data_IF_451102046516
#
_entry.id   IF_451102046516
#
_cell.length_a   1.000
_cell.length_b   1.000
_cell.length_c   1.000
_cell.angle_alpha   90.00
_cell.angle_beta   90.00
_cell.angle_gamma   90.00
#
_symmetry.space_group_name_H-M   'P 1'
#
loop_
_entity.id
_entity.type
_entity.pdbx_description
1 polymer ?
#
# COMPACT_ATOMS: atom_id res chain seq x y z
N UNK A 1 -10.96 37.31 -2.77
CA UNK A 1 -9.84 37.10 -1.90
C UNK A 1 -10.12 37.66 -0.61
N UNK A 2 -10.92 38.39 0.14
CA UNK A 2 -10.90 38.82 1.29
C UNK A 2 -11.71 37.39 2.37
N UNK A 3 -13.01 37.02 1.85
CA UNK A 3 -13.30 35.27 2.11
C UNK A 3 -12.16 34.49 2.65
N UNK A 4 -11.35 34.20 1.31
CA UNK A 4 -10.07 32.90 1.42
C UNK A 4 -9.41 33.16 1.99
N UNK A 5 -8.46 34.74 2.49
CA UNK A 5 -7.71 35.55 3.26
C UNK A 5 -8.21 34.42 4.95
N UNK A 6 -9.91 35.32 5.25
CA UNK A 6 -10.00 34.59 6.38
C UNK A 6 -10.64 32.78 6.65
N UNK A 7 -10.25 32.27 5.69
CA UNK A 7 -10.94 30.87 5.57
C UNK A 7 -9.23 30.40 6.30
N UNK A 8 -7.53 30.64 5.75
CA UNK A 8 -6.83 30.23 5.80
C UNK A 8 -6.42 30.64 7.11
N UNK A 9 -6.72 31.79 7.72
CA UNK A 9 -6.26 32.20 9.24
C UNK A 9 -7.11 30.96 10.04
N UNK A 10 -8.28 31.91 9.93
CA UNK A 10 -9.28 30.00 10.51
C UNK A 10 -8.43 29.13 10.91
N UNK A 11 -8.16 28.10 9.51
CA UNK A 11 -7.81 26.97 9.87
C UNK A 11 -6.16 27.16 10.79
N UNK A 12 -5.27 27.98 10.26
CA UNK A 12 -3.84 28.48 11.17
C UNK A 12 -4.64 28.20 12.46
N UNK A 13 -5.39 29.35 13.08
CA UNK A 13 -6.25 29.33 14.22
C UNK A 13 -6.29 27.81 14.94
N UNK A 14 -6.90 27.33 14.30
CA UNK A 14 -8.00 25.88 14.65
C UNK A 14 -6.34 24.87 14.56
N UNK A 15 -5.22 24.83 13.72
CA UNK A 15 -4.10 24.86 14.22
C UNK A 15 -3.66 24.90 15.56
N UNK A 16 -3.20 25.54 15.51
CA UNK A 16 -2.14 26.73 16.59
C UNK A 16 -3.12 26.25 18.23
N UNK A 17 -4.58 26.09 18.45
CA UNK A 17 -5.32 26.00 19.68
C UNK A 17 -4.99 24.08 19.48
N UNK A 18 -5.11 23.05 18.61
CA UNK A 18 -4.81 21.64 18.69
C UNK A 18 -3.42 21.59 19.41
N UNK A 19 -2.39 22.16 18.54
CA UNK A 19 -1.02 21.88 19.16
C UNK A 19 -1.03 22.25 20.41
N UNK A 20 -1.28 24.12 21.07
CA UNK A 20 -1.06 24.32 22.27
C UNK A 20 -1.61 23.58 23.38
N UNK A 21 -2.71 23.02 22.93
CA UNK A 21 -3.33 22.24 24.22
C UNK A 21 -2.91 20.74 23.79
N UNK A 22 -2.42 20.21 23.20
CA UNK A 22 -1.65 18.69 23.04
C UNK A 22 -2.54 18.30 22.97
N UNK A 23 -3.67 18.36 21.68
CA UNK A 23 -4.91 17.86 21.42
C UNK A 23 -4.84 16.58 20.37
N UNK A 24 -3.36 16.17 19.97
CA UNK A 24 -3.43 15.50 18.96
C UNK A 24 -3.53 13.58 19.10
N UNK A 25 -2.80 13.71 20.19
CA UNK A 25 -3.16 12.25 21.33
C UNK A 25 -4.47 11.93 20.92
N UNK A 26 -5.53 12.56 21.65
CA UNK A 26 -7.03 12.80 21.83
C UNK A 26 -7.54 12.28 20.07
N UNK A 27 -7.07 13.29 19.45
CA UNK A 27 -8.00 13.17 18.30
C UNK A 27 -7.53 12.25 17.04
N UNK A 28 -6.63 11.67 17.33
CA UNK A 28 -5.81 10.60 17.26
C UNK A 28 -6.52 9.47 17.62
N UNK A 29 -6.79 9.03 18.91
CA UNK A 29 -7.76 7.70 19.42
C UNK A 29 -8.92 8.06 19.20
N UNK A 30 -9.58 8.83 18.79
CA UNK A 30 -11.18 9.30 18.66
C UNK A 30 -11.20 8.84 17.24
N UNK A 31 -10.44 9.09 15.89
CA UNK A 31 -10.14 8.26 15.06
C UNK A 31 -10.29 7.26 15.12
N UNK A 32 -9.12 6.43 15.82
CA UNK A 32 -8.87 4.84 16.01
C UNK A 32 -10.31 4.12 16.63
N UNK A 33 -10.89 4.61 17.54
CA UNK A 33 -12.12 4.46 18.30
C UNK A 33 -13.23 4.16 17.16
N UNK A 34 -13.16 5.40 16.02
CA UNK A 34 -14.50 5.56 15.20
C UNK A 34 -13.99 4.44 13.84
N UNK A 35 -12.94 4.00 13.81
CA UNK A 35 -12.92 3.79 12.56
C UNK A 35 -13.49 2.13 12.22
N UNK A 36 -14.18 1.84 11.32
CA UNK A 36 -15.09 0.77 11.29
C UNK A 36 -13.56 -0.58 10.89
N UNK A 37 -14.44 -1.86 11.60
CA UNK A 37 -13.66 -2.91 11.35
C UNK A 37 -14.67 -3.52 10.02
N UNK A 38 -14.23 -3.94 9.19
CA UNK A 38 -14.37 -4.46 7.95
C UNK A 38 -14.20 -6.06 7.73
N UNK A 39 -14.55 -7.25 7.06
CA UNK A 39 -13.94 -8.17 7.18
C UNK A 39 -13.08 -8.44 5.95
N UNK A 40 -11.94 -9.50 6.72
CA UNK A 40 -10.44 -9.36 5.74
C UNK A 40 -10.22 -11.13 5.69
N UNK A 41 -11.00 -11.93 6.09
CA UNK A 41 -10.92 -12.93 6.01
C UNK A 41 -9.93 -13.85 4.87
N UNK A 42 -9.93 -13.50 3.81
CA UNK A 42 -9.20 -13.41 2.49
C UNK A 42 -7.96 -13.68 2.96
N UNK A 43 -7.26 -12.66 3.65
CA UNK A 43 -5.76 -12.37 3.93
C UNK A 43 -5.68 -13.33 5.12
N UNK A 44 -6.08 -14.27 5.43
CA UNK A 44 -6.19 -14.83 6.90
C UNK A 44 -6.42 -16.29 6.17
N UNK A 45 -6.29 -16.59 4.92
CA UNK A 45 -6.00 -18.07 4.43
C UNK A 45 -4.70 -19.03 4.47
N UNK A 46 -4.59 -19.63 5.28
CA UNK A 46 -3.17 -20.54 5.51
C UNK A 46 -2.31 -19.81 4.20
N UNK A 47 -2.76 -20.60 2.86
CA UNK A 47 -1.90 -20.22 1.81
C UNK A 47 -1.60 -18.75 1.32
N UNK A 48 -2.14 -17.81 2.18
CA UNK A 48 -1.77 -16.40 2.30
C UNK A 48 -0.77 -15.74 3.19
N UNK A 49 -0.61 -16.40 4.11
CA UNK A 49 0.25 -15.95 5.37
C UNK A 49 1.78 -15.60 4.43
N UNK A 50 2.16 -16.48 3.92
CA UNK A 50 3.55 -15.91 3.22
C UNK A 50 3.78 -14.63 1.87
N UNK A 51 2.67 -14.12 2.15
CA UNK A 51 2.34 -13.01 0.70
C UNK A 51 1.58 -11.64 1.95
N UNK A 52 1.76 -11.49 3.13
CA UNK A 52 1.71 -10.78 4.24
C UNK A 52 3.27 -10.14 4.82
N UNK A 53 3.71 -9.10 4.64
CA UNK A 53 4.97 -8.56 5.23
C UNK A 53 4.49 -8.53 6.88
N UNK A 54 3.39 -7.96 7.18
CA UNK A 54 2.72 -7.52 8.46
C UNK A 54 1.57 -8.87 9.09
N UNK A 55 1.69 -9.52 9.99
CA UNK A 55 0.65 -10.51 10.45
C UNK A 55 -1.01 -9.81 10.34
N UNK A 56 -0.51 -8.08 10.99
CA UNK A 56 -1.92 -7.22 11.84
C UNK A 56 -2.36 -5.93 10.57
N UNK A 57 -1.42 -6.03 9.54
CA UNK A 57 -1.94 -5.38 8.35
C UNK A 57 -2.52 -6.11 7.17
N UNK A 58 -4.01 -5.93 6.82
CA UNK A 58 -4.22 -6.98 5.69
C UNK A 58 -5.67 -5.87 5.19
N UNK A 59 -5.78 -6.28 3.66
CA UNK A 59 -6.70 -5.39 3.11
C UNK A 59 -8.01 -6.26 3.38
N UNK A 60 -8.95 -4.95 3.41
CA UNK A 60 -10.37 -5.87 3.62
C UNK A 60 -10.67 -6.65 2.50
N UNK A 61 -11.40 -7.32 2.59
CA UNK A 61 -12.28 -8.09 1.61
C UNK A 61 -12.76 -7.33 0.49
N UNK A 62 -13.56 -6.79 0.66
CA UNK A 62 -14.09 -5.85 -0.11
C UNK A 62 -13.57 -4.67 -1.04
N UNK A 63 -12.29 -4.48 -0.63
CA UNK A 63 -11.41 -3.25 -1.53
C UNK A 63 -10.29 -3.73 -1.54
N UNK A 64 -10.07 -5.38 -1.30
CA UNK A 64 -8.84 -5.53 -1.82
C UNK A 64 -8.17 -5.76 -3.55
N UNK A 65 -7.76 -5.41 -4.14
CA UNK A 65 -7.00 -5.90 -5.52
C UNK A 65 -7.35 -7.33 -5.68
N UNK A 66 -7.54 -7.76 -6.38
CA UNK A 66 -7.60 -9.24 -6.93
C UNK A 66 -6.69 -9.25 -8.32
N UNK A 67 -5.71 -10.06 -8.27
CA UNK A 67 -5.29 -10.86 -9.53
C UNK A 67 -5.78 -11.30 -10.20
N UNK A 68 -6.00 -11.32 -11.30
CA UNK A 68 -6.53 -12.21 -12.70
C UNK A 68 -5.32 -13.28 -13.39
N UNK A 69 -4.39 -13.09 -13.48
CA UNK A 69 -3.65 -14.09 -14.13
C UNK A 69 -2.62 -14.74 -12.92
N UNK A 70 -3.19 -15.37 -11.85
CA UNK A 70 -2.52 -16.04 -11.13
C UNK A 70 -3.69 -17.47 -10.91
N UNK A 71 -2.75 -18.36 -10.07
CA UNK A 71 -3.83 -19.25 -9.20
C UNK A 71 -4.45 -18.94 -8.15
N UNK A 72 -3.28 -17.92 -7.37
CA UNK A 72 -4.06 -17.35 -5.85
C UNK A 72 -4.25 -15.91 -6.30
N UNK A 73 -5.67 -15.29 -6.29
CA UNK A 73 -6.05 -13.98 -6.87
C UNK A 73 -5.36 -13.09 -5.72
N UNK A 74 -4.67 -13.15 -4.63
CA UNK A 74 -4.45 -12.68 -3.20
C UNK A 74 -3.16 -11.75 -3.65
N UNK A 75 -3.33 -10.61 -3.22
CA UNK A 75 -2.20 -9.57 -3.22
C UNK A 75 -2.15 -8.56 -1.77
N UNK A 76 -1.81 -8.27 -0.73
CA UNK A 76 -2.01 -7.06 0.08
C UNK A 76 -2.00 -5.78 -0.26
N UNK A 77 -2.73 -5.39 -0.89
CA UNK A 77 -3.11 -4.23 -1.71
C UNK A 77 -4.89 -4.05 -1.44
N UNK A 78 -5.14 -2.85 -1.09
CA UNK A 78 -6.57 -1.84 -0.99
C UNK A 78 -6.92 -0.84 -1.89
N UNK A 79 -7.85 -1.06 -2.67
CA UNK A 79 -8.58 0.05 -3.79
C UNK A 79 -8.95 0.63 -2.52
N UNK A 80 -8.56 2.28 -3.03
CA UNK A 80 -9.02 3.39 -1.88
C UNK A 80 -9.55 4.76 -2.85
N UNK A 81 -11.02 4.42 -2.90
CA UNK A 81 -12.17 5.57 -3.37
C UNK A 81 -12.29 6.62 -3.17
N UNK A 82 -12.08 7.27 -3.34
CA UNK A 82 -12.53 9.35 -2.94
C UNK A 82 -13.30 9.92 -3.96
N UNK A 83 -14.93 9.44 -4.25
CA UNK A 83 -15.45 9.28 -5.31
C UNK A 83 -15.41 11.55 -5.87
N UNK A 84 -15.70 11.76 -4.46
CA UNK A 84 -16.10 14.01 -4.91
C UNK A 84 -14.66 13.87 -5.09
N UNK A 85 -13.79 13.75 -4.59
CA UNK A 85 -12.33 14.40 -5.16
C UNK A 85 -12.07 13.58 -6.14
N UNK A 86 -12.55 12.39 -6.74
CA UNK A 86 -12.29 11.44 -8.26
C UNK A 86 -10.82 11.40 -8.27
N UNK A 87 -10.59 10.60 -7.09
CA UNK A 87 -9.01 10.12 -6.64
C UNK A 87 -9.20 8.69 -6.63
N UNK A 88 -8.61 8.44 -7.16
CA UNK A 88 -8.13 6.81 -6.37
C UNK A 88 -7.33 6.49 -6.75
N UNK A 89 -6.51 5.21 -5.37
CA UNK A 89 -5.34 5.07 -5.01
C UNK A 89 -5.21 3.45 -4.86
N UNK A 90 -4.15 2.56 -5.26
CA UNK A 90 -3.89 1.30 -4.59
C UNK A 90 -2.57 1.82 -3.45
N UNK A 91 -3.26 1.17 -2.28
CA UNK A 91 -2.55 1.23 -1.18
C UNK A 91 -2.06 0.10 -1.34
N UNK A 92 -0.63 -0.07 -0.85
CA UNK A 92 -0.24 -1.76 -0.61
C UNK A 92 0.60 -1.93 0.07
N UNK A 93 1.25 -2.80 0.52
CA UNK A 93 2.71 -3.18 1.48
C UNK A 93 3.72 -2.93 0.49
N UNK A 94 5.11 -2.61 1.22
CA UNK A 94 5.67 -3.22 0.53
C UNK A 94 6.34 -4.48 -0.20
N UNK A 95 6.90 -4.95 -1.40
CA UNK A 95 6.66 -5.85 -1.77
C UNK A 95 7.94 -7.05 -1.18
N UNK A 96 7.22 -8.66 -0.91
CA UNK A 96 8.27 -9.21 -0.23
C UNK A 96 8.87 -9.77 -1.65
N UNK A 97 10.05 -10.65 -1.19
CA UNK A 97 10.92 -11.31 -2.40
C UNK A 97 10.54 -12.08 -2.98
N UNK A 98 8.87 -12.83 -2.22
CA UNK A 98 7.97 -13.90 -3.17
C UNK A 98 6.63 -12.80 -4.18
N UNK A 99 6.85 -11.80 -3.74
CA UNK A 99 5.25 -11.19 -4.02
C UNK A 99 5.91 -10.01 -5.53
N UNK A 100 6.73 -9.82 -5.46
CA UNK A 100 7.40 -8.75 -6.18
C UNK A 100 7.40 -8.93 -7.87
N UNK A 101 7.05 -10.11 -8.45
CA UNK A 101 6.40 -10.59 -9.46
C UNK A 101 4.67 -10.34 -9.63
N UNK A 102 4.03 -10.72 -8.52
CA UNK A 102 2.27 -10.22 -8.55
C UNK A 102 2.49 -8.85 -8.07
N UNK A 103 3.36 -7.64 -7.68
CA UNK A 103 3.08 -6.30 -7.57
C UNK A 103 3.42 -6.04 -8.84
N UNK A 104 4.11 -6.16 -9.92
CA UNK A 104 4.21 -5.83 -11.28
C UNK A 104 2.79 -6.31 -12.04
N UNK A 105 2.27 -7.90 -11.79
CA UNK A 105 0.99 -7.99 -12.25
C UNK A 105 0.41 -7.17 -11.92
N UNK A 106 -0.17 -6.39 -10.62
CA UNK A 106 -1.10 -5.97 -10.52
C UNK A 106 -1.06 -4.52 -10.88
N UNK A 107 0.41 -3.82 -11.52
CA UNK A 107 0.41 -2.70 -12.13
C UNK A 107 -0.15 -2.73 -13.39
N UNK A 108 0.04 -4.17 -13.87
CA UNK A 108 -0.10 -3.96 -15.00
C UNK A 108 -1.42 -4.13 -15.40
N UNK A 109 -2.52 -5.10 -14.86
CA UNK A 109 -3.76 -5.40 -14.57
C UNK A 109 -4.62 -3.85 -14.52
N UNK A 110 -3.48 -3.52 -13.40
CA UNK A 110 -4.47 -2.01 -12.82
C UNK A 110 -4.33 -0.70 -13.90
N UNK A 111 -3.62 -0.84 -15.11
CA UNK A 111 -3.13 -0.03 -15.74
C UNK A 111 -2.15 1.30 -14.88
N UNK A 112 -1.71 1.28 -13.79
CA UNK A 112 -1.05 1.96 -13.34
C UNK A 112 0.34 2.97 -13.93
N UNK A 113 0.07 4.18 -13.67
CA UNK A 113 1.18 4.57 -14.72
C UNK A 113 2.07 5.05 -13.76
N UNK A 114 2.31 5.29 -12.66
CA UNK A 114 2.76 5.13 -11.20
C UNK A 114 3.18 4.94 -10.24
N UNK A 115 3.92 4.82 -9.26
CA UNK A 115 4.27 4.13 -8.18
C UNK A 115 5.08 5.23 -7.44
N UNK A 116 4.41 5.15 -6.13
CA UNK A 116 4.81 6.62 -5.11
C UNK A 116 5.68 5.36 -3.66
N UNK A 117 6.80 5.38 -3.78
CA UNK A 117 7.46 4.69 -2.62
C UNK A 117 7.49 5.43 -1.29
N UNK A 118 7.41 5.09 -0.44
CA UNK A 118 7.57 6.29 0.74
C UNK A 118 8.57 5.72 1.52
N UNK A 119 9.34 4.59 1.70
CA UNK A 119 10.02 4.23 2.35
C UNK A 119 11.84 3.54 1.32
N UNK A 120 12.85 3.33 2.29
CA UNK A 120 13.72 2.97 1.89
C UNK A 120 13.63 1.42 2.05
N UNK A 121 14.55 0.44 1.02
CA UNK A 121 14.71 -0.93 1.18
C UNK A 121 14.64 -1.53 2.31
N UNK A 122 15.95 -1.20 3.19
CA UNK A 122 16.61 -1.37 4.49
C UNK A 122 16.31 0.76 5.82
N UNK A 123 15.47 -0.27 6.91
CA UNK A 123 15.43 0.96 7.43
C UNK A 123 15.79 0.39 8.91
N UNK A 124 16.40 0.95 9.68
CA UNK A 124 16.98 0.79 11.44
C UNK A 124 17.53 -0.74 10.71
N UNK A 125 18.05 -0.92 9.98
CA UNK A 125 18.74 -2.61 10.03
C UNK A 125 18.23 -3.80 9.64
N UNK A 126 16.29 -3.10 9.08
CA UNK A 126 15.63 -4.69 9.04
C UNK A 126 15.04 -4.21 7.46
N UNK A 127 14.88 -5.33 6.71
CA UNK A 127 14.43 -5.09 5.31
C UNK A 127 12.89 -4.60 5.56
N UNK A 128 12.61 -3.80 4.99
CA UNK A 128 11.19 -2.99 4.82
C UNK A 128 10.42 -3.14 3.66
N UNK A 129 11.01 -3.33 2.49
CA UNK A 129 10.70 -3.62 1.10
C UNK A 129 11.85 -4.35 0.37
N UNK A 130 11.49 -5.32 -0.76
CA UNK A 130 12.20 -6.13 -1.38
C UNK A 130 12.92 -4.76 -2.63
N UNK A 131 13.90 -5.27 -3.12
CA UNK A 131 14.56 -4.56 -4.68
C UNK A 131 13.54 -5.39 -5.35
N UNK A 132 12.26 -4.57 -5.72
CA UNK A 132 11.55 -4.54 -6.88
C UNK A 132 11.38 -4.01 -8.16
N UNK A 133 12.53 -3.27 -8.35
CA UNK A 133 12.89 -2.56 -9.70
C UNK A 133 15.00 -2.66 -9.98
N UNK A 134 14.98 -2.64 -10.95
CA UNK A 134 16.31 -2.67 -11.43
C UNK A 134 17.51 -1.83 -10.87
N UNK A 135 18.34 -1.50 -10.46
CA UNK A 135 19.50 -0.65 -10.11
C UNK A 135 19.87 0.10 -11.39
N UNK A 136 20.52 1.08 -11.36
CA UNK A 136 21.61 1.43 -12.11
C UNK A 136 22.69 0.28 -12.58
N UNK A 137 22.87 -0.41 -12.05
CA UNK A 137 24.24 -1.26 -12.40
C UNK A 137 23.31 -2.65 -13.03
N UNK A 138 22.20 -2.98 -12.47
CA UNK A 138 21.41 -4.11 -13.50
C UNK A 138 20.65 -4.34 -14.22
N UNK A 139 20.47 -2.83 -14.23
CA UNK A 139 19.33 -2.40 -15.32
C UNK A 139 18.21 -2.86 -15.79
N UNK A 140 18.00 -4.03 -15.62
CA UNK A 140 16.68 -5.25 -15.89
C UNK A 140 16.62 -6.27 -14.98
N UNK A 141 15.13 -6.41 -14.59
CA UNK A 141 15.14 -7.37 -13.70
C UNK A 141 13.88 -8.39 -14.04
N UNK A 142 13.90 -9.70 -13.92
CA UNK A 142 13.39 -10.59 -14.59
C UNK A 142 12.32 -10.88 -13.67
N UNK A 143 10.73 -11.07 -13.48
CA UNK A 143 9.90 -11.79 -12.84
C UNK A 143 9.32 -12.85 -13.82
N UNK A 144 9.67 -14.13 -13.63
CA UNK A 144 9.18 -14.93 -14.36
C UNK A 144 8.27 -15.77 -14.11
N UNK A 145 7.80 -15.54 -12.62
CA UNK A 145 6.54 -16.16 -12.27
C UNK A 145 5.13 -15.39 -13.06
N UNK A 146 5.52 -14.44 -12.96
CA UNK A 146 4.36 -13.51 -13.78
C UNK A 146 4.60 -13.35 -14.99
N UNK A 147 5.51 -13.60 -15.64
CA UNK A 147 5.72 -13.09 -17.17
C UNK A 147 6.24 -11.55 -17.14
N UNK A 148 7.02 -11.04 -16.11
CA UNK A 148 7.22 -9.50 -16.86
C UNK A 148 8.93 -9.06 -16.60
N UNK A 149 9.07 -8.09 -17.44
CA UNK A 149 10.24 -7.96 -17.39
C UNK A 149 10.09 -6.17 -17.11
N UNK A 150 11.32 -5.71 -16.01
CA UNK A 150 11.07 -4.23 -15.72
C UNK A 150 12.84 -4.07 -15.78
N UNK A 151 12.80 -2.77 -16.89
CA UNK A 151 13.85 -2.23 -17.10
C UNK A 151 14.08 -0.52 -16.85
N UNK A 152 15.34 -0.28 -16.15
CA UNK A 152 14.99 1.02 -15.82
C UNK A 152 15.99 1.70 -17.37
N UNK A 153 15.01 2.61 -17.43
CA UNK A 153 15.09 3.93 -18.82
C UNK A 153 15.77 5.13 -18.17
N UNK A 154 15.78 5.54 -17.19
CA UNK A 154 16.23 6.86 -16.82
C UNK A 154 15.65 7.14 -15.22
N UNK A 155 16.50 7.67 -14.38
CA UNK A 155 17.04 8.13 -13.02
C UNK A 155 17.51 9.52 -12.33
N UNK A 156 16.86 10.05 -11.95
CA UNK A 156 17.31 11.36 -11.49
C UNK A 156 17.15 11.76 -10.23
N UNK A 157 18.09 11.70 -9.36
CA UNK A 157 18.72 11.69 -7.93
C UNK A 157 17.88 12.97 -7.60
N UNK A 158 17.63 13.96 -6.58
CA UNK A 158 17.33 14.55 -5.53
C UNK A 158 17.99 14.10 -4.30
N UNK A 159 17.89 15.36 -3.53
CA UNK A 159 18.63 15.54 -1.81
C UNK A 159 17.52 14.79 -1.01
N UNK A 160 16.43 14.19 -1.25
CA UNK A 160 15.40 13.78 -0.44
C UNK A 160 14.44 12.94 -1.15
N UNK A 161 14.23 12.81 -2.70
CA UNK A 161 13.41 11.57 -3.48
C UNK A 161 14.13 11.68 -4.71
N UNK A 162 14.32 10.08 -5.38
CA UNK A 162 14.64 10.46 -6.72
C UNK A 162 13.30 9.73 -7.27
N UNK A 163 13.39 10.25 -8.60
CA UNK A 163 12.52 10.15 -9.84
C UNK A 163 12.85 8.74 -10.71
N UNK A 164 12.39 7.75 -11.27
CA UNK A 164 12.77 6.91 -12.26
C UNK A 164 11.66 6.97 -13.23
N UNK A 165 12.21 6.65 -14.91
CA UNK A 165 11.07 5.81 -15.69
C UNK A 165 11.68 4.46 -16.26
N UNK A 166 11.07 3.85 -15.68
CA UNK A 166 10.96 2.26 -15.64
C UNK A 166 9.86 1.75 -17.26
N UNK A 167 10.67 0.91 -18.12
CA UNK A 167 9.59 0.11 -18.74
C UNK A 167 9.20 -1.19 -18.24
N UNK A 168 7.91 -1.67 -17.96
CA UNK A 168 7.25 -2.30 -17.38
C UNK A 168 7.00 -3.03 -18.85
N UNK A 169 7.66 -4.40 -19.08
CA UNK A 169 7.38 -5.63 -20.64
C UNK A 169 6.56 -6.90 -19.93
N UNK A 170 5.29 -6.76 -20.32
CA UNK A 170 5.14 -8.21 -20.95
C UNK A 170 5.40 -9.11 -21.58
N UNK A 171 5.99 -10.64 -20.69
CA UNK A 171 6.77 -10.80 -21.95
C UNK A 171 6.18 -12.49 -22.78
N UNK A 172 5.03 -12.21 -22.52
CA UNK A 172 3.96 -12.96 -22.59
C UNK A 172 3.06 -12.06 -24.39
N UNK A 173 2.94 -11.39 -24.50
CA UNK A 173 2.99 -10.88 -25.54
C UNK A 173 3.45 -9.10 -26.07
N UNK A 174 4.89 -9.20 -25.75
CA UNK A 174 5.90 -7.79 -25.83
C UNK A 174 5.21 -6.74 -25.77
N UNK A 175 4.08 -6.66 -25.42
CA UNK A 175 3.60 -5.18 -24.81
C UNK A 175 4.30 -4.48 -23.94
N UNK A 176 4.72 -3.35 -23.52
CA UNK A 176 5.67 -2.56 -23.24
C UNK A 176 4.96 -1.38 -22.48
N UNK A 177 4.90 -0.64 -21.49
CA UNK A 177 4.30 0.88 -20.88
C UNK A 177 5.42 1.09 -19.83
N UNK A 178 5.40 2.56 -20.08
CA UNK A 178 6.55 3.21 -19.11
C UNK A 178 5.17 3.44 -17.89
N UNK A 179 6.17 3.23 -16.69
CA UNK A 179 5.92 3.93 -15.01
C UNK A 179 6.67 4.49 -14.46
N UNK A 180 5.98 5.51 -14.11
CA UNK A 180 7.15 6.41 -13.23
C UNK A 180 7.20 5.81 -11.62
N UNK A 181 8.22 5.70 -10.96
CA UNK A 181 8.94 5.23 -9.90
C UNK A 181 9.43 6.89 -9.47
N UNK A 182 8.48 7.96 -8.65
CA UNK A 182 8.69 8.06 -7.37
C UNK A 182 8.87 7.97 -6.17
N UNK A 183 10.40 7.77 -5.90
CA UNK A 183 10.84 7.46 -4.46
C UNK A 183 11.08 8.74 -3.52
N UNK A 184 10.64 8.87 -2.22
CA UNK A 184 11.06 9.70 -1.43
C UNK A 184 12.02 8.86 -0.05
N UNK A 185 13.03 9.06 -0.30
CA UNK A 185 13.78 8.55 0.69
C UNK A 185 14.58 9.42 1.71
N UNK A 186 14.26 10.44 2.72
CA UNK A 186 14.49 10.48 3.57
C UNK A 186 13.44 10.66 4.81
N UNK A 187 11.95 9.92 4.55
CA UNK A 187 10.65 10.11 5.27
C UNK A 187 10.80 8.90 6.37
N UNK A 188 11.54 9.55 7.55
CA UNK A 188 11.81 8.53 8.86
C UNK A 188 10.67 7.28 9.38
N UNK A 189 10.79 6.46 9.38
CA UNK A 189 9.94 4.97 9.75
C UNK A 189 8.95 5.62 11.29
N UNK A 190 7.94 5.56 10.88
CA UNK A 190 6.93 6.49 12.09
C UNK A 190 7.46 7.51 12.42
N UNK A 191 8.41 8.22 11.67
CA UNK A 191 8.44 9.64 11.69
C UNK A 191 7.69 10.52 11.13
N UNK A 192 7.62 11.77 10.78
CA UNK A 192 7.33 12.65 9.98
C UNK A 192 8.35 13.42 9.10
N UNK A 193 8.19 14.19 7.93
CA UNK A 193 9.53 14.70 7.26
C UNK A 193 9.34 15.77 8.14
N UNK A 194 10.81 16.20 8.01
CA UNK A 194 10.94 17.55 8.83
C UNK A 194 10.38 19.38 8.78
N UNK A 195 9.58 19.13 7.00
CA UNK A 195 8.90 20.29 7.06
C UNK A 195 8.16 19.41 5.79
N UNK A 196 6.49 20.44 5.96
CA UNK A 196 5.79 20.14 4.82
C UNK A 196 6.49 20.88 3.44
N UNK A 197 7.27 21.83 3.47
CA UNK A 197 7.77 21.83 2.10
C UNK A 197 7.93 21.14 1.11
N UNK A 198 9.45 19.74 1.61
CA UNK A 198 9.89 18.92 0.88
C UNK A 198 8.56 17.97 0.09
N UNK A 199 7.41 17.35 1.21
CA UNK A 199 6.92 16.37 1.19
C UNK A 199 5.50 17.37 0.11
N UNK A 200 5.77 18.31 0.64
CA UNK A 200 4.20 18.99 -0.74
C UNK A 200 5.18 19.41 -2.07
N UNK A 201 6.44 19.49 -2.30
CA UNK A 201 7.15 19.82 -3.69
C UNK A 201 7.31 18.34 -4.31
N UNK A 202 7.63 16.75 -3.20
CA UNK A 202 7.28 15.95 -3.94
C UNK A 202 6.22 15.71 -4.43
N UNK A 203 4.81 15.93 -3.69
CA UNK A 203 3.61 15.46 -4.24
C UNK A 203 2.85 16.54 -5.61
N UNK A 204 3.12 17.35 -5.18
CA UNK A 204 3.56 17.80 -6.73
C UNK A 204 4.38 17.78 -7.77
N UNK A 205 5.31 17.72 -7.53
CA UNK A 205 5.91 16.36 -8.65
C UNK A 205 4.99 15.31 -9.25
N UNK A 206 4.67 14.62 -8.55
CA UNK A 206 3.71 13.01 -8.84
C UNK A 206 2.71 13.69 -9.54
N UNK A 207 1.61 15.17 -8.68
CA UNK A 207 0.43 15.69 -9.43
C UNK A 207 1.16 15.98 -11.01
N UNK A 208 2.49 16.87 -11.62
CA UNK A 208 2.69 17.34 -12.82
C UNK A 208 2.80 16.33 -13.67
N UNK A 209 3.05 14.97 -12.99
CA UNK A 209 2.84 13.89 -13.97
C UNK A 209 1.55 13.43 -14.45
N UNK A 210 0.93 13.83 -14.10
CA UNK A 210 -0.43 13.58 -14.63
C UNK A 210 -0.73 11.82 -13.95
N UNK A 211 0.06 11.55 -12.95
CA UNK A 211 -0.44 9.81 -12.91
C UNK A 211 -1.97 9.94 -11.96
N UNK A 212 -1.75 10.82 -11.23
CA UNK A 212 -3.29 10.99 -10.23
C UNK A 212 -4.37 11.21 -11.04
N UNK A 213 -4.49 11.83 -12.20
CA UNK A 213 -5.57 11.88 -12.99
C UNK A 213 -6.28 10.57 -13.24
N UNK A 214 -7.39 10.80 -13.70
CA UNK A 214 -8.33 9.59 -13.96
C UNK A 214 -8.31 8.86 -15.50
N UNK A 215 -7.31 9.14 -16.35
CA UNK A 215 -7.35 8.63 -17.68
C UNK A 215 -6.43 7.87 -17.40
N UNK A 216 -5.74 7.08 -16.52
CA UNK A 216 -5.04 6.13 -16.18
C UNK A 216 -5.74 5.15 -15.60
N UNK A 217 -5.02 4.13 -14.68
CA UNK A 217 -5.36 3.15 -13.66
C UNK A 217 -5.28 4.05 -12.28
N UNK A 218 -5.00 3.61 -11.14
CA UNK A 218 -4.91 4.12 -10.13
C UNK A 218 -3.37 4.04 -9.94
N UNK A 219 -2.89 5.49 -8.85
CA UNK A 219 -1.62 5.26 -8.53
C UNK A 219 -1.55 4.04 -7.21
N UNK A 220 -0.20 3.32 -7.84
CA UNK A 220 0.29 2.47 -6.31
C UNK A 220 1.05 3.32 -5.87
N UNK A 221 0.76 3.06 -3.96
CA UNK A 221 1.34 4.34 -3.01
C UNK A 221 1.54 3.08 -2.09
N UNK A 222 2.56 2.82 -1.81
CA UNK A 222 3.11 2.32 -0.55
C UNK A 222 4.08 2.71 0.10
N UNK A 223 4.18 1.98 1.15
CA UNK A 223 5.27 1.90 2.35
C UNK A 223 6.28 0.79 2.66
N UNK A 224 6.25 0.48 3.79
CA UNK A 224 6.59 -0.77 4.32
C UNK A 224 5.06 -1.82 4.36
N UNK A 225 4.50 -1.26 5.15
CA UNK A 225 2.92 -1.31 5.87
C UNK A 225 1.49 -1.08 4.50
N UNK A 226 2.07 0.25 4.09
CA UNK A 226 1.03 0.39 2.93
C UNK A 226 -0.19 1.15 3.72
N UNK A 227 0.09 2.25 5.33
CA UNK A 227 -1.31 2.60 5.96
C UNK A 227 -0.23 3.61 6.79
N UNK A 228 0.89 3.74 7.11
CA UNK A 228 1.53 4.84 7.93
C UNK A 228 2.03 6.31 6.40
N UNK A 229 2.91 6.21 6.24
CA UNK A 229 3.36 6.92 5.40
C UNK A 229 2.15 7.63 4.07
N UNK A 230 1.92 5.90 3.56
CA UNK A 230 0.82 5.94 2.46
C UNK A 230 -0.33 6.61 2.43
N UNK A 231 -1.03 6.34 3.78
CA UNK A 231 -2.13 6.85 4.51
C UNK A 231 -1.81 8.96 4.60
N UNK A 232 -0.56 8.82 5.02
CA UNK A 232 -0.25 10.92 5.13
C UNK A 232 -0.51 11.32 3.67
N UNK A 233 0.43 10.28 2.57
CA UNK A 233 0.45 11.02 1.35
C UNK A 233 -1.20 11.10 0.43
N UNK A 234 -1.76 10.17 0.71
CA UNK A 234 -2.95 9.84 -0.04
C UNK A 234 -4.10 10.86 0.88
N UNK A 235 -4.00 11.02 2.09
CA UNK A 235 -4.73 11.81 2.71
C UNK A 235 -4.94 13.46 2.24
N UNK A 236 -3.39 13.85 2.41
CA UNK A 236 -3.03 15.14 2.35
C UNK A 236 -3.63 15.37 0.63
N UNK A 237 -2.99 14.77 -0.11
CA UNK A 237 -3.89 14.59 -1.58
C UNK A 237 -5.16 14.94 -2.19
N UNK A 238 -5.86 14.03 -1.06
CA UNK A 238 -7.19 14.39 -1.19
C UNK A 238 -7.68 15.12 -0.62
N UNK A 239 -7.37 15.89 0.53
CA UNK A 239 -7.86 17.02 0.87
C UNK A 239 -7.78 18.33 -0.04
N UNK A 240 -6.22 18.42 -0.43
CA UNK A 240 -6.17 19.25 -1.10
C UNK A 240 -6.43 19.44 -2.73
N UNK A 241 -6.69 18.65 -3.24
CA UNK A 241 -8.29 18.03 -4.15
C UNK A 241 -9.27 18.68 -3.57
N UNK A 242 -10.00 18.61 -2.67
CA UNK A 242 -11.01 18.85 -2.58
C UNK A 242 -11.77 20.43 -1.80
N UNK A 243 -10.11 20.65 -1.77
CA UNK A 243 -10.01 22.01 -1.52
C UNK A 243 -10.01 22.82 -2.96
N UNK A 244 -9.38 22.67 -4.17
CA UNK A 244 -9.52 22.82 -5.32
C UNK A 244 -10.59 23.23 -5.85
N UNK A 245 -11.49 21.88 -5.82
CA UNK A 245 -12.02 21.90 -6.13
C UNK A 245 -13.57 22.37 -5.89
N UNK A 246 -13.72 22.37 -4.50
CA UNK A 246 -14.45 23.31 -3.80
C UNK A 246 -14.91 25.11 -3.32
N UNK A 247 -12.91 25.56 -3.85
CA UNK A 247 -12.40 26.39 -3.53
C UNK A 247 -12.48 27.25 -2.13
N UNK A 248 -12.99 26.56 -1.19
CA UNK A 248 -12.43 26.59 0.13
C UNK A 248 -12.26 25.70 1.00
N UNK A 249 -10.92 26.39 1.80
CA UNK A 249 -10.12 25.62 2.71
C UNK A 249 -10.98 25.03 4.40
N UNK A 250 -11.98 26.03 4.06
CA UNK A 250 -12.56 25.46 5.65
C UNK A 250 -13.44 24.40 5.22
N UNK A 251 -14.20 24.09 4.16
CA UNK A 251 -15.11 22.79 4.18
C UNK A 251 -14.66 21.79 4.27
N UNK A 252 -13.10 21.13 4.00
CA UNK A 252 -12.49 20.05 4.10
C UNK A 252 -12.51 19.59 5.46
N UNK A 253 -13.08 18.52 5.99
CA UNK A 253 -12.88 18.23 7.40
C UNK A 253 -11.86 16.89 7.24
N UNK A 254 -10.67 16.86 7.37
CA UNK A 254 -9.73 15.68 7.32
C UNK A 254 -9.54 14.74 8.71
N UNK A 255 -10.96 15.04 9.48
CA UNK A 255 -11.24 13.74 10.54
C UNK A 255 -12.03 13.14 9.19
N UNK A 256 -13.03 13.70 9.11
CA UNK A 256 -13.89 12.73 8.17
C UNK A 256 -13.79 12.07 7.30
N UNK A 257 -12.45 12.87 6.34
CA UNK A 257 -12.04 12.29 4.73
C UNK A 257 -11.34 11.05 5.17
N UNK A 258 -9.94 11.10 6.49
CA UNK A 258 -9.25 10.03 6.93
C UNK A 258 -10.22 8.80 7.37
N UNK A 259 -11.60 9.16 7.95
CA UNK A 259 -12.48 7.88 8.38
C UNK A 259 -13.12 7.22 7.63
N UNK A 260 -13.19 8.06 6.33
CA UNK A 260 -13.97 7.41 4.90
C UNK A 260 -12.63 6.80 4.85
N UNK A 261 -11.54 7.02 3.93
CA UNK A 261 -10.53 6.30 3.80
C UNK A 261 -9.90 4.98 4.45
N UNK A 262 -10.26 4.99 5.80
CA UNK A 262 -10.24 3.97 6.52
C UNK A 262 -11.30 2.78 6.54
N UNK A 263 -12.34 2.94 5.65
CA UNK A 263 -13.02 1.81 5.32
C UNK A 263 -12.82 1.01 4.09
N UNK A 264 -11.94 1.61 2.94
CA UNK A 264 -10.90 0.71 2.53
C UNK A 264 -9.86 0.33 3.20
N UNK A 265 -8.89 0.91 3.98
CA UNK A 265 -7.97 0.18 4.44
C UNK A 265 -7.68 0.41 5.90
N UNK A 266 -7.82 -0.86 6.74
CA UNK A 266 -7.08 -0.53 8.30
C UNK A 266 -5.83 0.36 8.63
N UNK A 267 -6.20 1.61 9.62
CA UNK A 267 -5.12 1.77 9.81
C UNK A 267 -4.06 2.97 9.28
N UNK A 268 -4.86 3.46 8.12
CA UNK A 268 -4.18 4.60 7.45
C UNK A 268 -3.81 5.68 8.44
N UNK A 269 -2.50 6.47 8.71
CA UNK A 269 -1.76 7.32 9.55
C UNK A 269 -1.93 6.26 11.22
N UNK A 270 -0.38 5.72 11.63
CA UNK A 270 -0.36 5.47 12.66
C UNK A 270 0.53 6.14 13.83
N UNK A 271 0.31 6.99 13.60
CA UNK A 271 1.02 7.93 14.72
C UNK A 271 0.03 9.60 15.00
N UNK A 272 -0.17 9.99 15.78
CA UNK A 272 -0.27 11.60 16.22
C UNK A 272 0.41 12.56 15.34
N UNK A 273 1.76 12.56 15.76
CA UNK A 273 2.51 13.16 14.61
C UNK A 273 2.23 13.02 12.80
N UNK A 274 1.84 11.75 12.40
CA UNK A 274 1.43 11.69 11.09
C UNK A 274 0.63 12.36 10.91
N UNK A 275 -0.76 12.12 11.82
CA UNK A 275 -1.87 13.17 11.78
C UNK A 275 -1.52 14.61 11.84
N UNK A 276 -0.71 15.36 12.96
CA UNK A 276 -0.50 16.93 12.92
C UNK A 276 0.26 17.13 11.57
N UNK A 277 0.88 16.06 11.61
CA UNK A 277 1.80 16.37 9.41
C UNK A 277 0.92 16.61 9.34
N UNK A 278 0.07 15.52 8.80
CA UNK A 278 -1.38 15.78 7.96
C UNK A 278 -2.42 17.03 7.96
N UNK A 279 -2.94 17.64 9.13
CA UNK A 279 -3.23 18.86 9.01
C UNK A 279 -2.23 20.02 8.47
N UNK A 280 -1.11 19.73 9.36
CA UNK A 280 0.22 21.12 8.28
C UNK A 280 0.21 21.07 7.00
N UNK A 281 0.42 20.04 6.22
CA UNK A 281 0.69 19.95 4.74
C UNK A 281 -0.88 20.56 4.16
N UNK A 282 -1.48 20.32 4.49
CA UNK A 282 -3.21 20.39 4.00
C UNK A 282 -3.11 21.52 3.61
N UNK A 283 -2.75 22.23 5.28
CA UNK A 283 -2.83 23.92 5.48
C UNK A 283 -1.80 25.07 4.40
N UNK A 284 -0.95 24.41 4.69
CA UNK A 284 0.06 24.80 3.82
C UNK A 284 0.28 24.44 2.20
N UNK A 285 -0.15 23.62 2.01
CA UNK A 285 -0.53 23.51 0.74
C UNK A 285 -1.94 24.48 0.17
N UNK A 286 -2.44 24.55 0.75
CA UNK A 286 -4.41 25.24 0.84
C UNK A 286 -3.46 26.91 0.26
N UNK A 287 -2.62 27.12 1.10
CA UNK A 287 -2.05 28.45 0.63
C UNK A 287 -1.89 28.66 -0.82
N UNK A 288 -0.78 27.70 -1.69
CA UNK A 288 -0.43 28.01 -2.94
C UNK A 288 -1.87 27.27 -3.98
N UNK A 289 -2.64 26.61 -3.72
CA UNK A 289 -4.22 26.24 -4.41
C UNK A 289 -5.34 27.39 -4.34
N UNK A 290 -5.35 28.67 -3.14
CA UNK A 290 -5.88 29.35 -3.23
C UNK A 290 -5.43 30.76 -4.17
N UNK A 291 -4.24 30.44 -4.66
CA UNK A 291 -3.52 31.45 -5.50
C UNK A 291 -2.11 32.07 -5.61
N UNK A 292 -1.54 31.55 -4.04
CA UNK A 292 -0.21 31.86 -4.04
C UNK A 292 0.93 31.00 -4.41
N UNK A 293 0.87 31.75 -5.85
CA UNK A 293 1.87 31.00 -6.62
C UNK A 293 3.13 30.99 -6.27
N UNK A 294 3.64 31.59 -5.35
CA UNK A 294 4.94 32.21 -4.70
C UNK A 294 5.49 30.59 -3.98
N UNK A 295 4.62 30.27 -3.42
CA UNK A 295 4.65 29.00 -2.57
C UNK A 295 5.35 28.09 -3.24
N UNK A 296 5.08 27.54 -4.10
CA UNK A 296 5.88 26.39 -4.54
C UNK A 296 7.18 27.18 -5.21
N UNK A 297 7.85 28.29 -5.17
CA UNK A 297 9.18 28.26 -5.63
C UNK A 297 9.86 28.22 -4.06
N UNK A 298 9.28 29.01 -3.19
CA UNK A 298 9.62 28.66 -1.87
C UNK A 298 9.76 27.02 -0.83
N UNK A 299 8.58 26.29 -1.37
CA UNK A 299 9.31 25.16 -1.28
C UNK A 299 10.22 24.45 -2.06
N UNK A 300 10.40 24.64 -3.27
CA UNK A 300 11.49 24.03 -3.68
C UNK A 300 12.84 24.67 -3.25
N UNK A 301 12.87 26.38 -2.99
CA UNK A 301 13.97 26.52 -2.09
C UNK A 301 14.11 26.01 -1.07
N UNK A 302 13.36 25.98 -0.29
CA UNK A 302 13.74 25.66 1.30
C UNK A 302 13.59 23.86 1.77
N UNK A 303 13.26 22.96 0.39
CA UNK A 303 13.43 21.74 0.54
C UNK A 303 14.86 21.74 -0.01
N UNK A 304 15.72 22.72 -0.43
CA UNK A 304 17.07 22.27 -1.18
C UNK A 304 17.16 21.21 -1.85
N UNK A 305 16.27 20.81 -2.80
CA UNK A 305 16.32 19.41 -3.67
C UNK A 305 17.43 18.97 -4.66
N UNK A 306 17.73 20.27 -4.73
CA UNK A 306 19.02 20.25 -6.11
C UNK A 306 20.82 19.93 -5.16
N UNK A 307 20.85 20.60 -3.50
CA UNK A 307 21.63 20.13 -2.84
C UNK A 307 22.00 18.31 -3.03
N UNK A 308 23.27 18.07 -2.51
CA UNK A 308 24.07 16.93 -2.82
C UNK A 308 23.35 16.18 -1.52
N UNK A 309 22.97 14.54 -1.77
CA UNK A 309 22.35 13.81 -0.72
C UNK A 309 23.33 14.24 0.80
N UNK A 310 22.83 14.09 1.32
CA UNK A 310 23.77 14.18 2.78
C UNK A 310 24.43 12.89 2.97
N UNK A 311 25.40 12.81 2.80
CA UNK A 311 26.34 11.08 3.20
C UNK A 311 25.88 11.64 4.85
N UNK A 312 25.23 10.16 4.97
CA UNK A 312 24.48 10.28 6.84
C UNK A 312 25.13 10.76 7.75
N UNK A 313 24.69 11.52 8.80
CA UNK A 313 25.24 11.72 9.97
C UNK A 313 25.01 10.52 10.69
N UNK A 314 25.63 9.68 11.87
CA UNK A 314 25.63 8.65 12.24
C UNK A 314 23.79 9.17 13.41
N UNK A 315 23.21 7.70 13.72
CA UNK A 315 21.98 8.43 14.50
C UNK A 315 22.18 9.04 15.55
N UNK A 316 21.39 9.92 16.36
CA UNK A 316 21.84 10.81 16.98
C UNK A 316 21.53 9.06 18.48
N UNK A 317 22.73 8.85 19.53
CA UNK A 317 22.21 8.54 20.53
C UNK A 317 21.94 8.77 21.65
N UNK A 318 20.11 8.17 21.23
CA UNK A 318 18.99 8.18 22.25
C UNK A 318 19.13 6.95 22.76
N UNK A 319 18.94 7.12 24.16
CA UNK A 319 18.80 5.39 24.71
C UNK A 319 18.27 4.85 24.07
N UNK A 320 18.19 3.64 24.54
CA UNK A 320 17.19 2.47 23.74
C UNK A 320 16.45 1.79 24.70
N UNK A 321 15.14 2.63 24.37
CA UNK A 321 13.80 1.84 24.87
C UNK A 321 13.44 0.19 24.72
N UNK A 322 13.65 -0.44 25.05
CA UNK A 322 12.79 -1.74 24.23
C UNK A 322 11.59 -1.34 23.85
N UNK A 323 11.16 -1.22 22.51
CA UNK A 323 9.94 -0.94 21.85
C UNK A 323 9.44 -2.37 22.12
N UNK A 324 8.08 -2.55 23.17
CA UNK A 324 7.57 -3.84 22.68
C UNK A 324 6.92 -4.23 21.42
N UNK A 325 6.37 -5.54 21.05
CA UNK A 325 5.83 -5.48 19.80
C UNK A 325 4.89 -4.67 19.45
N UNK A 326 4.84 -3.86 18.44
CA UNK A 326 3.70 -2.87 18.34
C UNK A 326 2.74 -3.46 17.63
N UNK A 327 2.00 -3.14 18.30
CA UNK A 327 0.28 -3.41 17.28
C UNK A 327 -0.05 -2.20 16.12
N UNK A 328 -0.37 -2.51 15.16
CA UNK A 328 -1.06 -1.37 13.81
C UNK A 328 -2.33 -1.26 14.36
N UNK A 329 -2.87 -0.47 14.33
CA UNK A 329 -3.77 0.32 14.35
C UNK A 329 -4.89 0.07 13.77
N UNK A 330 -5.90 -0.50 13.89
CA UNK A 330 -6.83 -1.55 13.32
C UNK A 330 -7.48 -3.12 13.58
N UNK A 331 -6.63 -3.08 14.47
CA UNK A 331 -6.98 -4.63 15.32
C UNK A 331 -7.32 -4.33 16.24
N UNK A 332 -8.91 -4.31 16.53
CA UNK A 332 -9.31 -4.69 17.60
C UNK A 332 -9.86 -6.14 18.36
N UNK A 333 -9.42 -6.08 19.21
CA UNK A 333 -9.17 -7.55 20.01
C UNK A 333 -10.86 -8.17 19.63
N UNK A 334 -10.65 -9.50 18.78
CA UNK A 334 -11.61 -10.44 18.45
C UNK A 334 -10.72 -11.47 18.39
N UNK A 335 -10.06 -12.25 19.06
CA UNK A 335 -9.75 -13.58 19.24
C UNK A 335 -9.76 -13.99 21.08
N UNK A 336 -10.41 -14.64 20.69
CA UNK A 336 -10.36 -16.14 21.84
C UNK A 336 -9.06 -16.44 22.69
N UNK A 337 -8.57 -16.87 23.64
CA UNK A 337 -7.21 -17.27 24.10
C UNK A 337 -7.71 -18.65 23.67
N UNK A 338 -6.65 -19.12 22.76
CA UNK A 338 -6.55 -20.63 23.22
C UNK A 338 -5.48 -21.18 24.04
N UNK A 339 -5.82 -22.17 25.00
CA UNK A 339 -5.42 -22.88 25.93
C UNK A 339 -3.62 -23.42 25.49
N UNK A 340 -2.54 -23.29 25.98
CA UNK A 340 -1.78 -24.63 26.45
C UNK A 340 -0.71 -25.25 25.29
N UNK A 341 0.54 -24.96 25.69
CA UNK A 341 1.16 -25.86 26.02
C UNK A 341 2.56 -25.26 25.91
N UNK A 342 3.45 -24.91 26.91
CA UNK A 342 4.72 -24.67 27.47
C UNK A 342 5.58 -25.97 27.14
N UNK A 343 6.60 -25.67 26.62
CA UNK A 343 7.96 -27.05 26.65
C UNK A 343 9.00 -25.57 26.96
N UNK A 344 9.63 -26.00 28.12
CA UNK A 344 10.94 -25.11 28.71
C UNK A 344 12.00 -26.01 28.28
N UNK A 345 13.59 -25.47 27.57
CA UNK A 345 14.45 -25.78 27.72
C UNK A 345 15.64 -25.14 28.09
N UNK A 346 15.86 -25.50 29.18
CA UNK A 346 17.30 -24.75 29.74
C UNK A 346 18.30 -24.90 29.21
N UNK A 347 19.60 -24.79 29.03
CA UNK A 347 21.06 -25.48 29.51
C UNK A 347 21.92 -24.98 27.94
N UNK A 348 22.65 -23.39 28.74
CA UNK A 348 24.18 -23.52 28.16
C UNK A 348 25.02 -24.35 27.39
N UNK A 349 25.51 -22.94 26.39
CA UNK A 349 27.10 -23.58 25.96
C UNK A 349 28.73 -23.63 27.08
N UNK A 350 29.20 -24.54 26.58
CA UNK A 350 30.55 -23.66 25.51
C UNK A 350 31.61 -24.46 24.69
N UNK A 351 31.53 -23.70 23.42
CA UNK A 351 32.61 -23.41 23.21
C UNK A 351 33.53 -24.94 22.01
N UNK A 352 34.57 -24.21 21.24
CA UNK A 352 35.71 -24.98 20.59
C UNK A 352 35.73 -26.14 19.87
N UNK A 353 36.09 -26.40 18.48
CA UNK A 353 36.85 -25.80 17.95
C UNK A 353 36.86 -26.39 16.33
N UNK A 354 37.25 -25.55 15.16
CA UNK A 354 38.17 -25.92 14.03
C UNK A 354 38.22 -27.63 13.46
N UNK A 355 37.98 -27.62 12.52
CA UNK A 355 39.03 -28.44 11.24
C UNK A 355 37.81 -29.28 10.16
N UNK A 356 38.90 -29.57 9.11
CA UNK A 356 38.35 -29.21 7.73
C UNK A 356 37.97 -30.52 7.63
N UNK A 357 37.41 -30.74 6.30
CA UNK A 357 37.69 -31.87 5.07
C UNK A 357 36.86 -33.47 4.73
N UNK A 358 36.45 -33.22 3.65
CA UNK A 358 36.43 -34.39 2.85
C UNK A 358 35.49 -35.46 2.87
N UNK A 359 34.58 -35.74 2.01
CA UNK A 359 34.21 -36.16 0.80
C UNK A 359 34.41 -37.95 0.55
N UNK A 360 33.85 -38.64 -0.23
CA UNK A 360 33.31 -39.63 -0.80
C UNK A 360 33.05 -40.69 0.64
N UNK A 361 31.84 -41.68 -0.17
CA UNK A 361 31.53 -42.23 -1.39
C UNK A 361 29.97 -43.57 -0.85
N UNK A 362 29.44 -44.11 -1.56
CA UNK A 362 29.04 -45.17 -1.45
C UNK A 362 27.68 -45.27 -1.15
N UNK A 363 26.95 -45.60 -1.79
CA UNK A 363 25.64 -46.28 -2.26
C UNK A 363 25.30 -47.53 -1.24
N UNK A 364 24.17 -48.32 -0.70
CA UNK A 364 23.12 -48.99 -1.78
C UNK A 364 22.06 -49.22 -1.16
N UNK A 365 20.87 -48.63 -2.00
CA UNK A 365 19.20 -49.66 -2.05
C UNK A 365 18.69 -50.29 -0.51
N UNK A 366 17.86 -50.38 -0.29
CA UNK A 366 16.75 -51.07 -0.67
C UNK A 366 15.27 -50.55 -0.83
N UNK A 367 14.72 -51.24 -1.83
CA UNK A 367 13.43 -51.32 -2.37
C UNK A 367 12.40 -51.41 -1.58
N UNK A 368 11.25 -51.31 -0.98
CA UNK A 368 9.95 -51.80 -1.16
C UNK A 368 9.00 -51.35 -1.39
N UNK A 369 8.70 -51.85 -2.82
CA UNK A 369 6.72 -52.01 -3.18
C UNK A 369 6.29 -53.50 -2.59
N UNK A 370 4.77 -53.03 -2.16
CA UNK A 370 4.15 -54.07 -2.37
C UNK A 370 2.53 -53.54 -2.62
N UNK A 371 2.43 -53.73 -4.02
CA UNK A 371 0.80 -53.67 -4.45
C UNK A 371 0.29 -55.04 -3.52
N UNK A 372 -0.96 -54.88 -3.61
CA UNK A 372 -2.23 -55.45 -4.37
C UNK A 372 -3.36 -55.56 -3.18
N UNK A 373 -4.59 -55.77 -4.03
CA UNK A 373 -5.58 -55.75 -3.50
C UNK A 373 -7.03 -55.47 -4.54
N UNK A 374 -7.09 -55.96 -5.22
CA UNK A 374 -8.30 -55.35 -6.36
C UNK A 374 -9.55 -56.47 -5.52
N UNK A 375 -10.46 -56.01 -5.48
CA UNK A 375 -11.91 -56.82 -5.82
C UNK A 375 -13.09 -55.85 -6.25
N UNK A 376 -13.52 -56.72 -7.05
CA UNK A 376 -15.09 -55.66 -7.88
C UNK A 376 -16.27 -56.72 -7.40
N UNK A 377 -17.43 -56.09 -7.56
CA UNK A 377 -18.42 -56.06 -8.20
C UNK A 377 -19.75 -54.66 -7.39
N UNK A 378 -20.62 -54.42 -8.76
CA UNK A 378 -21.70 -54.48 -9.59
C UNK A 378 -22.91 -54.74 -9.49
N UNK A 379 -23.87 -54.07 -9.81
CA UNK A 379 -25.30 -54.39 -10.42
C UNK A 379 -26.18 -54.23 -9.19
N UNK A 380 -27.11 -53.33 -9.64
CA UNK A 380 -28.34 -53.21 -10.29
C UNK A 380 -29.04 -52.06 -9.53
N UNK A 381 -30.05 -50.87 -10.38
CA UNK A 381 -31.06 -50.85 -11.30
C UNK A 381 -32.04 -50.97 -10.44
N UNK A 382 -32.72 -50.06 -10.33
CA UNK A 382 -34.38 -49.32 -10.99
C UNK A 382 -34.79 -47.86 -10.46
N UNK A 383 -35.31 -47.07 -11.44
CA UNK A 383 -36.09 -46.71 -12.10
C UNK A 383 -37.36 -46.52 -11.66
N UNK A 384 -38.36 -45.60 -11.46
CA UNK A 384 -38.76 -44.69 -12.52
C UNK A 384 -40.04 -43.81 -11.69
N UNK A 385 -40.11 -42.64 -11.54
CA UNK A 385 -40.80 -41.87 -12.72
C UNK A 385 -41.64 -40.65 -12.67
N UNK A 386 -41.32 -39.60 -13.13
CA UNK A 386 -41.84 -38.60 -14.35
C UNK A 386 -43.39 -37.95 -13.70
N UNK A 387 -43.25 -36.50 -14.10
CA UNK A 387 -44.54 -36.15 -14.35
C UNK A 387 -43.76 -34.72 -15.73
N UNK A 388 -44.47 -35.07 -16.40
CA UNK A 388 -44.39 -33.85 -17.68
C UNK A 388 -45.62 -33.53 -17.98
N UNK A 389 -45.72 -32.74 -18.69
CA UNK A 389 -46.65 -32.01 -19.84
C UNK A 389 -47.94 -31.11 -19.15
N UNK A 390 -48.66 -30.17 -20.13
CA UNK A 390 -48.43 -29.66 -21.84
C UNK A 390 -48.25 -27.97 -21.33
N UNK A 391 -47.75 -27.48 -23.16
CA UNK A 391 -47.62 -26.35 -23.92
C UNK A 391 -49.37 -25.90 -24.31
N UNK A 392 -48.75 -24.41 -24.54
CA UNK A 392 -49.41 -24.30 -25.77
C UNK A 392 -50.75 -22.87 -25.31
N UNK A 393 -50.14 -21.39 -25.78
CA UNK A 393 -50.87 -20.71 -26.68
C UNK A 393 -50.18 -19.24 -26.78
N UNK A 394 -49.35 -18.96 -27.43
CA UNK A 394 -49.52 -18.07 -29.32
C UNK A 394 -50.26 -16.48 -29.15
N UNK A 395 -49.27 -16.03 -29.45
CA UNK A 395 -49.63 -14.75 -30.69
C UNK A 395 -49.85 -13.35 -30.46
N UNK A 396 -49.43 -12.41 -30.47
CA UNK A 396 -49.70 -10.95 -31.11
C UNK A 396 -49.51 -9.81 -29.91
N UNK A 397 -48.88 -8.75 -30.09
CA UNK A 397 -48.21 -8.09 -31.71
C UNK A 397 -47.39 -7.32 -31.14
N UNK A 398 -46.50 -7.01 -32.39
CA UNK A 398 -46.04 -6.09 -32.42
C UNK A 398 -46.08 -4.80 -32.54
N UNK A 399 -45.31 -3.24 -32.28
CA UNK A 399 -45.33 -2.05 -32.22
C UNK A 399 -46.25 -1.20 -32.24
N UNK A 400 -45.76 0.12 -31.77
CA UNK A 400 -45.90 1.37 -32.35
C UNK A 400 -45.47 2.57 -30.83
N UNK A 401 -44.75 3.04 -30.93
CA UNK A 401 -44.18 4.57 -31.19
C UNK A 401 -45.77 5.52 -30.69
N UNK A 402 -44.95 6.33 -29.48
CA UNK A 402 -45.05 7.98 -29.75
C UNK A 402 -44.61 8.90 -28.49
N UNK A 403 -44.16 9.50 -28.56
CA UNK A 403 -43.54 10.79 -27.82
C UNK A 403 -44.96 11.29 -26.92
N UNK A 404 -44.25 11.47 -26.00
CA UNK A 404 -44.30 12.82 -24.98
C UNK A 404 -43.57 13.46 -23.97
#
# INVERSE_FOLDING_TARGET
>A
MEQTGAAIVKMDQEFEDRDSGGRWQKLFLEIRNQSHECSYKVAKYPENRNRNRYRDVNPFDHSRVKLENTENDYINASLVVMEEAQRTYILTQGPLKNTCGHFWLMIWEQKTKAVVMLNRVIEKGSEKCAQYWPTAEEREMAFRDTGFLVALLSEDTKSYYTTRILELQNLNTGEKRQIYHFHYTTWPDFGVPESPASFLNFLFKVRESGALGVDHGPTVVHCSAGIGRSGTFSLVDTCLVLIDKRKDPSSVDIKSILLKMRKYRMGLIQTSDQLRFSYMAVFEGAKFIMGDSSVQNQWRELSKEDQEPSSGSPPSTQPQARCPPERCNGSQRGAQPDEGREYRQDGKVPAQSSCKEQELDGSTTQKRRREDGISKSSTNKATQSKSRLNDSERKRKRTKTSDC
#
